data_IF_214535761392
#
_entry.id   IF_214535761392
#
_cell.length_a   1.000
_cell.length_b   1.000
_cell.length_c   1.000
_cell.angle_alpha   90.00
_cell.angle_beta   90.00
_cell.angle_gamma   90.00
#
_symmetry.space_group_name_H-M   'P 1'
#
loop_
_entity.id
_entity.type
_entity.pdbx_description
1 polymer ?
#
# COMPACT_ATOMS: atom_id res chain seq x y z
N UNK A 1 8.68 22.16 -7.63
CA UNK A 1 9.81 21.53 -8.03
C UNK A 1 11.44 22.53 -8.09
N UNK A 2 12.23 21.45 -7.42
CA UNK A 2 13.57 22.13 -7.24
C UNK A 2 14.17 23.01 -8.26
N UNK A 3 14.19 24.16 -8.06
CA UNK A 3 15.09 25.01 -8.64
C UNK A 3 16.54 24.70 -9.70
N UNK A 4 16.47 25.23 -10.91
CA UNK A 4 17.57 24.59 -11.96
C UNK A 4 17.38 22.93 -12.61
N UNK A 5 16.52 22.52 -11.78
CA UNK A 5 16.05 20.71 -11.95
C UNK A 5 15.63 20.49 -13.76
N UNK A 6 15.14 21.61 -14.27
CA UNK A 6 14.21 21.42 -15.79
C UNK A 6 15.53 21.89 -16.78
N UNK A 7 16.60 22.61 -15.92
CA UNK A 7 17.54 22.65 -16.90
C UNK A 7 18.70 21.42 -17.18
N UNK A 8 18.84 20.46 -16.58
CA UNK A 8 19.28 19.35 -16.42
C UNK A 8 18.87 18.30 -17.92
N UNK A 9 20.06 18.51 -18.80
CA UNK A 9 19.75 17.57 -20.19
C UNK A 9 19.87 16.35 -19.89
N UNK A 10 20.11 15.67 -18.95
CA UNK A 10 20.12 14.01 -18.53
C UNK A 10 19.19 13.86 -17.70
N UNK A 11 17.99 14.87 -17.53
CA UNK A 11 16.62 14.40 -16.97
C UNK A 11 15.32 14.86 -17.97
N UNK A 12 14.58 13.15 -17.34
CA UNK A 12 13.34 13.27 -17.93
C UNK A 12 12.70 13.70 -16.67
N UNK A 13 11.93 14.38 -16.91
CA UNK A 13 10.99 15.19 -16.11
C UNK A 13 9.40 14.77 -16.44
N UNK A 14 8.67 14.21 -15.53
CA UNK A 14 7.30 12.98 -15.89
C UNK A 14 6.07 13.95 -14.32
N UNK A 15 5.42 14.44 -15.02
CA UNK A 15 3.98 14.89 -14.07
C UNK A 15 3.55 14.08 -12.76
N UNK A 16 4.54 13.82 -11.98
CA UNK A 16 4.26 12.69 -10.81
C UNK A 16 3.37 11.56 -11.14
N UNK A 17 4.02 10.75 -12.36
CA UNK A 17 2.85 9.68 -12.90
C UNK A 17 3.06 8.47 -12.60
N UNK A 18 4.22 8.00 -11.74
CA UNK A 18 4.98 6.93 -11.31
C UNK A 18 3.98 6.15 -10.74
N UNK A 19 3.07 6.34 -10.07
CA UNK A 19 1.86 5.08 -9.52
C UNK A 19 0.58 5.20 -10.67
N UNK A 20 0.67 6.34 -11.81
CA UNK A 20 -0.38 6.45 -11.96
C UNK A 20 -0.41 5.05 -13.90
N UNK A 21 -0.79 3.97 -12.95
CA UNK A 21 -0.76 2.56 -14.08
C UNK A 21 -2.31 2.12 -13.24
N UNK A 22 -2.99 1.69 -14.14
CA UNK A 22 -4.19 0.62 -13.62
C UNK A 22 -3.64 0.15 -12.20
N UNK A 23 -2.57 -0.89 -12.62
CA UNK A 23 -1.80 -1.83 -11.82
C UNK A 23 -1.53 -1.01 -10.12
N UNK A 24 -0.87 -0.30 -10.29
CA UNK A 24 -0.57 0.44 -9.16
C UNK A 24 -1.76 0.85 -8.72
N UNK A 25 -2.82 1.85 -8.93
CA UNK A 25 -3.94 2.39 -8.43
C UNK A 25 -4.82 1.04 -8.13
N UNK A 26 -5.06 -0.05 -8.59
CA UNK A 26 -5.94 -0.83 -8.37
C UNK A 26 -5.53 -1.39 -7.13
N UNK A 27 -4.33 -1.60 -6.78
CA UNK A 27 -3.37 -2.29 -5.81
C UNK A 27 -3.55 -1.60 -4.96
N UNK A 28 -3.06 0.08 -4.64
CA UNK A 28 -3.49 0.54 -3.57
C UNK A 28 -5.14 0.96 -3.14
N UNK A 29 -5.89 0.20 -4.15
CA UNK A 29 -7.41 0.98 -3.74
C UNK A 29 -7.66 -0.67 -2.96
N UNK A 30 -7.15 -1.94 -3.52
CA UNK A 30 -7.41 -3.04 -2.48
C UNK A 30 -6.77 -3.61 -1.10
N UNK A 31 -5.61 -2.45 -0.98
CA UNK A 31 -4.76 -2.49 0.21
C UNK A 31 -5.80 -1.51 0.81
N UNK A 32 -5.98 -0.40 0.45
CA UNK A 32 -7.16 0.80 1.61
C UNK A 32 -8.22 -0.65 1.89
N UNK A 33 -9.29 -0.66 1.43
CA UNK A 33 -10.29 -1.59 1.13
C UNK A 33 -10.24 -2.63 2.09
N UNK A 34 -8.89 -3.01 2.10
CA UNK A 34 -8.69 -4.43 2.74
C UNK A 34 -8.11 -4.35 4.77
N UNK A 35 -7.41 -2.81 4.27
CA UNK A 35 -7.41 -2.03 5.90
C UNK A 35 -8.28 -2.15 6.70
N UNK A 36 -9.30 -1.46 6.27
CA UNK A 36 -10.58 -0.62 6.57
C UNK A 36 -11.30 -2.43 6.83
N UNK A 37 -11.44 -3.13 6.33
CA UNK A 37 -12.11 -4.51 6.42
C UNK A 37 -11.87 -5.56 7.36
N UNK A 38 -10.04 -5.29 7.10
CA UNK A 38 -9.32 -6.02 8.68
C UNK A 38 -9.84 -5.55 9.78
N UNK A 39 -9.72 -4.24 10.12
CA UNK A 39 -9.75 -3.08 11.02
C UNK A 39 -10.80 -3.37 11.65
N UNK A 40 -12.16 -3.63 10.82
CA UNK A 40 -13.54 -3.78 11.26
C UNK A 40 -14.06 -5.45 11.22
N UNK A 41 -13.11 -6.37 10.91
CA UNK A 41 -13.26 -7.92 11.33
C UNK A 41 -12.37 -7.90 12.56
N UNK A 42 -11.66 -6.81 13.08
CA UNK A 42 -10.90 -7.05 14.48
C UNK A 42 -9.01 -8.34 14.13
N UNK A 43 -9.25 -7.91 12.89
CA UNK A 43 -7.54 -8.84 12.13
C UNK A 43 -6.27 -7.80 12.73
N UNK A 44 -5.61 -8.09 13.04
CA UNK A 44 -4.15 -8.00 13.30
C UNK A 44 -3.21 -6.94 12.07
N UNK A 45 -2.07 -6.47 12.45
CA UNK A 45 -1.66 -5.82 11.43
C UNK A 45 -0.40 -7.16 10.99
N UNK A 46 -0.31 -6.86 9.39
CA UNK A 46 0.59 -7.75 8.62
C UNK A 46 1.80 -7.59 9.18
N UNK A 47 2.52 -8.80 9.23
CA UNK A 47 3.81 -8.94 9.97
C UNK A 47 4.85 -8.84 9.08
N UNK A 48 4.93 -8.73 7.62
CA UNK A 48 5.47 -8.70 7.30
C UNK A 48 5.20 -7.70 5.78
N UNK A 49 5.57 -5.98 6.56
CA UNK A 49 5.18 -4.62 6.17
C UNK A 49 5.77 -4.85 4.84
N UNK A 50 7.08 -5.27 4.41
CA UNK A 50 7.36 -5.17 3.33
C UNK A 50 7.02 -5.73 1.88
N UNK A 51 6.09 -6.79 2.25
CA UNK A 51 5.58 -7.87 1.05
C UNK A 51 4.54 -8.02 1.34
N UNK A 52 3.37 -6.82 0.76
CA UNK A 52 2.26 -7.12 0.54
C UNK A 52 1.64 -7.85 -0.61
N UNK A 53 2.46 -8.18 -1.60
CA UNK A 53 2.12 -9.12 -2.77
C UNK A 53 0.64 -9.95 -2.31
N UNK A 54 0.65 -10.60 -1.42
CA UNK A 54 -0.75 -11.67 -0.78
C UNK A 54 -1.54 -10.62 -1.14
N UNK A 55 -1.48 -9.60 -0.78
CA UNK A 55 -2.78 -8.33 -1.53
C UNK A 55 -3.46 -7.99 -2.66
N UNK A 56 -2.20 -8.48 -3.62
CA UNK A 56 -2.16 -7.48 -4.79
C UNK A 56 -2.85 -8.65 -5.74
N UNK A 57 -2.32 -9.80 -5.92
CA UNK A 57 -2.64 -10.85 -6.68
C UNK A 57 -3.96 -11.72 -6.26
N UNK A 58 -4.96 -11.77 -6.49
CA UNK A 58 -6.07 -13.10 -6.68
C UNK A 58 -7.34 -12.27 -5.68
N UNK A 59 -8.63 -13.22 -5.89
CA UNK A 59 -9.96 -12.72 -5.11
C UNK A 59 -9.99 -12.57 -4.19
N UNK A 60 -10.79 -11.52 -3.67
CA UNK A 60 -10.89 -10.73 -1.99
C UNK A 60 -10.93 -12.04 -1.34
N UNK A 61 -11.75 -13.14 -1.46
CA UNK A 61 -11.86 -14.14 -0.93
C UNK A 61 -10.27 -14.89 -0.02
N UNK A 62 -9.42 -15.04 -1.34
CA UNK A 62 -8.02 -15.32 -0.39
C UNK A 62 -7.43 -14.61 0.12
N UNK A 63 -7.69 -13.38 -0.28
CA UNK A 63 -6.54 -12.37 1.00
C UNK A 63 -6.33 -12.71 2.34
N UNK A 64 -5.32 -12.62 3.24
CA UNK A 64 -4.91 -13.39 4.47
C UNK A 64 -5.70 -12.12 5.15
N UNK A 65 -5.85 -12.81 6.34
CA UNK A 65 -6.68 -12.10 7.17
C UNK A 65 -5.84 -11.74 8.46
N UNK A 66 -5.36 -10.13 7.66
CA UNK A 66 -4.68 -9.22 8.55
C UNK A 66 -5.32 -8.06 7.70
N UNK A 67 -4.76 -6.73 8.54
CA UNK A 67 -4.77 -5.50 7.78
C UNK A 67 -3.49 -5.11 7.05
N UNK A 68 -3.33 -4.94 6.20
CA UNK A 68 -1.95 -5.40 4.73
C UNK A 68 -1.30 -4.12 5.12
N UNK A 69 -1.37 -2.76 5.26
CA UNK A 69 -0.79 -1.53 5.49
C UNK A 69 -0.96 -1.06 6.80
N UNK A 70 -1.14 -1.09 7.58
CA UNK A 70 -0.89 -0.25 9.19
C UNK A 70 0.29 -0.13 9.81
N UNK A 71 0.48 1.27 9.12
CA UNK A 71 2.42 1.31 9.01
C UNK A 71 2.26 1.69 10.57
N UNK A 72 1.80 2.55 11.36
CA UNK A 72 1.46 3.24 12.34
C UNK A 72 1.23 2.08 13.84
N UNK A 73 0.70 0.91 13.62
CA UNK A 73 0.12 -0.38 14.02
C UNK A 73 0.12 -0.23 15.81
N UNK A 74 2.01 -0.35 16.11
CA UNK A 74 1.98 0.10 17.16
C UNK A 74 1.77 1.43 18.20
N UNK A 75 2.17 2.30 17.12
CA UNK A 75 1.08 3.78 17.81
C UNK A 75 -0.42 3.41 18.30
N UNK A 76 -1.12 2.62 17.51
CA UNK A 76 -2.66 2.73 17.48
C UNK A 76 -3.06 1.48 18.38
N UNK A 77 -1.94 0.93 18.77
CA UNK A 77 -2.36 -0.51 19.57
C UNK A 77 -2.84 -1.31 18.63
N UNK A 78 -2.50 -1.53 17.90
CA UNK A 78 -3.44 -2.93 16.84
C UNK A 78 -1.99 -4.04 16.88
N UNK A 79 -2.76 -4.97 17.50
CA UNK A 79 -1.81 -6.03 17.40
C UNK A 79 -1.59 -6.75 16.38
N UNK A 80 -0.37 -7.83 16.32
CA UNK A 80 0.29 -8.22 15.02
C UNK A 80 -0.82 -9.59 14.87
N UNK A 81 -1.22 -9.42 13.64
CA UNK A 81 -1.82 -10.82 13.06
C UNK A 81 -1.48 -11.88 13.48
N UNK A 82 -2.22 -13.09 13.53
CA UNK A 82 -1.80 -14.26 14.25
C UNK A 82 -1.98 -15.38 12.98
#
# INVERSE_FOLDING_TARGET
MAPGLADCPNAVIVPHIASASMWTRSGMATLAAANVAGVLQGYGAWTKPNDITPFLDGPIPSLPRAAPSIVNAKEIGLPAAT
#
